data_IF_230485346651
#
_entry.id   IF_230485346651
#
_cell.length_a   1.000
_cell.length_b   1.000
_cell.length_c   1.000
_cell.angle_alpha   90.00
_cell.angle_beta   90.00
_cell.angle_gamma   90.00
#
_symmetry.space_group_name_H-M   'P 1'
#
loop_
_entity.id
_entity.type
_entity.pdbx_description
1 polymer ?
#
# COMPACT_ATOMS: atom_id res chain seq x y z
N UNK A 1 13.11 27.65 55.85
CA UNK A 1 14.25 27.44 54.87
C UNK A 1 15.05 26.11 55.32
N UNK A 2 14.55 25.01 54.36
CA UNK A 2 14.53 25.05 52.53
C UNK A 2 13.74 24.18 52.15
N UNK A 3 13.03 24.02 51.37
CA UNK A 3 12.37 23.92 50.00
C UNK A 3 13.15 22.66 49.39
N UNK A 4 12.49 21.93 48.34
CA UNK A 4 12.84 21.48 46.96
C UNK A 4 12.64 19.93 46.95
N UNK A 5 11.63 19.18 47.02
CA UNK A 5 11.59 18.64 45.62
C UNK A 5 12.78 17.52 45.36
N UNK A 6 12.52 16.25 44.66
CA UNK A 6 12.23 16.26 43.06
C UNK A 6 11.04 14.87 42.80
N UNK A 7 10.64 15.13 41.80
CA UNK A 7 9.51 13.52 41.58
C UNK A 7 9.60 13.30 40.33
N UNK A 8 10.09 11.79 40.45
CA UNK A 8 10.80 11.58 39.13
C UNK A 8 9.37 10.86 38.25
N UNK A 9 9.42 11.76 36.66
CA UNK A 9 8.90 12.02 35.82
C UNK A 9 9.09 10.93 35.16
N UNK A 10 8.68 9.41 34.62
CA UNK A 10 8.64 8.76 33.63
C UNK A 10 8.10 8.83 32.41
N UNK A 11 9.08 9.15 31.67
CA UNK A 11 9.46 9.39 29.98
C UNK A 11 8.18 8.61 29.42
N UNK A 12 7.32 9.35 28.87
CA UNK A 12 6.53 8.34 27.38
C UNK A 12 7.07 9.16 26.17
N UNK A 13 7.89 8.90 25.36
CA UNK A 13 8.10 9.34 24.24
C UNK A 13 7.15 8.54 23.18
N UNK A 14 6.01 9.48 22.89
CA UNK A 14 5.72 9.39 21.47
C UNK A 14 6.41 9.95 20.92
N UNK A 15 6.34 9.60 19.64
CA UNK A 15 7.74 10.02 18.75
C UNK A 15 6.53 11.37 17.53
N UNK A 16 6.11 12.56 17.97
CA UNK A 16 5.92 13.65 18.76
C UNK A 16 6.81 14.25 16.53
N UNK A 17 6.50 14.45 15.66
CA UNK A 17 6.63 14.54 14.32
C UNK A 17 7.04 16.16 14.40
N UNK A 18 8.51 16.69 14.46
CA UNK A 18 8.63 18.11 14.48
C UNK A 18 8.26 18.63 12.99
N UNK A 19 7.50 20.22 12.97
CA UNK A 19 6.99 20.94 12.31
C UNK A 19 7.23 21.49 10.57
N UNK A 20 8.90 20.56 10.85
CA UNK A 20 9.76 20.53 9.24
C UNK A 20 9.43 19.31 8.64
N UNK A 21 8.97 18.16 9.34
CA UNK A 21 9.15 16.98 8.94
C UNK A 21 7.66 16.26 7.92
N UNK A 22 8.47 15.58 7.21
CA UNK A 22 7.13 15.13 6.09
C UNK A 22 6.30 13.38 6.12
N UNK A 23 5.29 13.48 5.57
CA UNK A 23 4.84 11.86 5.78
C UNK A 23 4.17 11.72 4.41
N UNK A 24 4.19 10.67 4.22
CA UNK A 24 3.52 9.88 2.64
C UNK A 24 2.42 8.93 2.82
N UNK A 25 1.49 9.40 2.56
CA UNK A 25 -0.33 8.75 2.28
C UNK A 25 0.01 8.10 0.93
N UNK A 26 -0.28 6.85 0.76
CA UNK A 26 -0.46 6.34 -0.74
C UNK A 26 -1.52 5.44 -0.57
N UNK A 27 -2.52 5.68 -1.74
CA UNK A 27 -3.97 5.24 -1.78
C UNK A 27 -3.49 4.23 -3.43
N UNK A 28 -4.61 3.18 -3.13
CA UNK A 28 -3.95 2.08 -4.10
C UNK A 28 -4.99 1.28 -4.52
N UNK A 29 -5.86 1.16 -5.80
CA UNK A 29 -6.69 0.28 -5.98
C UNK A 29 -6.33 -0.54 -7.38
N UNK A 30 -7.04 -1.83 -7.05
CA UNK A 30 -7.25 -2.32 -8.30
C UNK A 30 -8.62 -3.10 -9.04
N UNK A 31 -8.55 -3.17 -10.62
CA UNK A 31 -9.58 -3.59 -11.29
C UNK A 31 -9.55 -4.30 -12.11
N UNK A 32 -10.60 -5.34 -12.35
CA UNK A 32 -10.84 -6.05 -13.28
C UNK A 32 -11.96 -6.28 -14.43
N UNK A 33 -11.67 -6.52 -15.21
CA UNK A 33 -13.15 -6.68 -15.93
C UNK A 33 -13.03 -7.96 -16.88
N UNK A 34 -13.81 -8.63 -16.38
CA UNK A 34 -13.75 -9.87 -15.79
C UNK A 34 -12.76 -10.68 -14.96
N UNK A 35 -13.18 -11.49 -14.10
CA UNK A 35 -12.15 -12.10 -13.30
C UNK A 35 -11.48 -13.89 -12.97
N UNK A 36 -10.54 -14.13 -13.79
CA UNK A 36 -9.74 -13.40 -14.80
C UNK A 36 -9.96 -12.51 -15.56
N UNK A 37 -9.32 -11.82 -15.78
CA UNK A 37 -9.73 -11.27 -17.28
C UNK A 37 -8.62 -9.89 -17.38
N UNK A 38 -9.02 -8.76 -18.46
CA UNK A 38 -8.07 -7.37 -18.26
C UNK A 38 -7.99 -6.67 -17.17
N UNK A 39 -7.01 -6.20 -16.38
CA UNK A 39 -6.59 -5.86 -15.29
C UNK A 39 -6.33 -4.79 -15.09
N UNK A 40 -6.00 -3.50 -14.33
CA UNK A 40 -5.79 -2.57 -14.11
C UNK A 40 -5.52 -1.71 -12.79
N UNK A 41 -4.45 -1.14 -12.55
CA UNK A 41 -4.30 -0.82 -11.18
C UNK A 41 -4.09 0.65 -11.13
N UNK A 42 -4.17 1.52 -10.14
CA UNK A 42 -4.08 3.33 -9.66
C UNK A 42 -3.50 3.18 -8.59
N UNK A 43 -2.55 3.94 -8.41
CA UNK A 43 -2.12 4.86 -6.93
C UNK A 43 -2.24 6.29 -7.42
N UNK A 44 -2.30 7.10 -6.01
CA UNK A 44 -2.00 8.64 -5.97
C UNK A 44 -1.17 8.32 -4.61
N UNK A 45 -0.24 8.72 -4.88
CA UNK A 45 1.19 9.38 -3.79
C UNK A 45 1.06 10.59 -3.51
N UNK A 46 0.91 11.21 -1.95
CA UNK A 46 0.71 11.93 -1.73
C UNK A 46 1.95 12.56 -0.79
N UNK A 47 2.63 13.57 -0.58
CA UNK A 47 3.50 13.97 0.59
C UNK A 47 3.21 15.20 1.00
N UNK A 48 3.01 14.79 2.43
CA UNK A 48 2.18 16.01 3.36
C UNK A 48 3.14 16.76 4.31
N UNK A 49 2.68 17.78 5.29
CA UNK A 49 3.55 18.17 6.09
C UNK A 49 3.02 17.55 7.44
N UNK A 50 3.43 17.68 8.63
CA UNK A 50 2.87 17.44 9.97
C UNK A 50 1.23 17.80 9.68
N UNK A 51 1.31 19.04 9.54
CA UNK A 51 -0.06 19.87 9.55
C UNK A 51 -1.01 19.82 8.99
N UNK A 52 -0.40 18.54 7.49
CA UNK A 52 -1.52 18.01 6.64
C UNK A 52 -1.64 18.56 5.06
N UNK A 53 -1.03 19.84 5.23
CA UNK A 53 -0.68 20.51 3.36
C UNK A 53 -0.23 19.42 2.67
N UNK A 54 -0.50 19.39 1.60
CA UNK A 54 -0.07 18.72 0.37
C UNK A 54 0.96 19.15 -0.05
N UNK A 55 2.44 19.14 0.01
CA UNK A 55 3.16 19.90 -0.74
C UNK A 55 3.59 18.81 -1.56
N UNK A 56 2.85 17.70 -2.36
CA UNK A 56 3.60 16.85 -3.85
C UNK A 56 2.30 15.66 -3.70
N UNK A 57 1.82 15.78 -4.97
CA UNK A 57 0.97 14.66 -5.94
C UNK A 57 1.89 14.07 -6.89
N UNK A 58 1.91 12.79 -6.76
CA UNK A 58 1.74 11.92 -7.76
C UNK A 58 0.62 10.64 -8.21
N UNK A 59 0.49 10.47 -9.51
CA UNK A 59 -0.46 9.20 -10.00
C UNK A 59 0.22 8.83 -11.31
N UNK A 60 0.34 6.97 -10.53
CA UNK A 60 0.76 6.14 -11.46
C UNK A 60 -0.73 4.92 -11.77
N UNK A 61 -0.38 4.53 -12.63
CA UNK A 61 -1.31 3.20 -13.03
C UNK A 61 -0.85 2.43 -14.20
N UNK A 62 -1.15 1.52 -14.13
CA UNK A 62 -0.68 0.00 -15.24
C UNK A 62 -1.91 -0.94 -15.40
N UNK A 63 -1.45 -1.53 -16.32
CA UNK A 63 -2.58 -2.33 -16.78
C UNK A 63 -1.88 -3.99 -16.88
N UNK A 64 -2.94 -4.89 -17.39
CA UNK A 64 -2.59 -6.37 -17.55
C UNK A 64 -3.32 -7.34 -18.42
N UNK A 65 -3.08 -7.93 -19.46
CA UNK A 65 -4.09 -8.31 -20.13
C UNK A 65 -5.00 -9.62 -19.96
N UNK A 66 -4.21 -10.20 -19.08
CA UNK A 66 -4.77 -11.50 -18.04
C UNK A 66 -4.42 -11.59 -16.50
N UNK A 67 -5.17 -11.35 -15.63
CA UNK A 67 -4.80 -10.84 -14.35
C UNK A 67 -6.29 -11.47 -13.58
N UNK A 68 -5.94 -11.18 -12.22
CA UNK A 68 -7.63 -11.06 -11.33
C UNK A 68 -7.24 -9.58 -10.54
N UNK A 69 -8.47 -8.91 -9.71
CA UNK A 69 -8.92 -8.14 -9.03
C UNK A 69 -7.77 -8.75 -8.26
N UNK A 70 -7.00 -9.42 -7.44
CA UNK A 70 -6.50 -9.43 -6.03
C UNK A 70 -4.66 -9.21 -6.68
N UNK A 71 -4.31 -9.55 -7.84
CA UNK A 71 -3.51 -9.56 -8.18
C UNK A 71 -3.15 -8.07 -8.27
N UNK A 72 -4.08 -7.33 -9.07
CA UNK A 72 -4.41 -6.02 -9.38
C UNK A 72 -3.84 -4.99 -8.31
N UNK A 73 -4.81 -5.51 -7.05
CA UNK A 73 -4.30 -4.61 -5.78
C UNK A 73 -3.18 -4.45 -5.32
N UNK A 74 -2.41 -6.18 -5.38
CA UNK A 74 -1.18 -6.10 -4.91
C UNK A 74 -0.52 -5.42 -5.89
N UNK A 75 -0.57 -5.69 -7.47
CA UNK A 75 0.40 -5.37 -8.28
C UNK A 75 0.37 -3.48 -7.65
N UNK A 76 -0.45 -3.05 -7.73
CA UNK A 76 -0.78 -1.40 -7.08
C UNK A 76 0.44 -0.87 -6.05
N UNK A 77 0.00 -1.56 -5.47
CA UNK A 77 1.13 -1.85 -3.68
C UNK A 77 2.79 -1.86 -4.38
N UNK A 78 3.11 -3.07 -4.84
CA UNK A 78 4.10 -3.15 -5.35
C UNK A 78 4.85 -1.70 -5.98
N UNK A 79 4.17 -1.52 -7.30
CA UNK A 79 4.51 -0.73 -8.05
C UNK A 79 4.79 0.62 -7.81
N UNK A 80 3.98 1.14 -6.44
CA UNK A 80 3.51 2.46 -5.88
C UNK A 80 5.16 2.37 -5.31
N UNK A 81 5.70 1.57 -3.99
CA UNK A 81 6.78 1.27 -3.04
C UNK A 81 7.74 1.43 -4.00
N UNK A 82 8.22 0.57 -5.01
CA UNK A 82 9.11 0.54 -5.80
C UNK A 82 9.63 2.19 -6.84
N UNK A 83 8.26 2.61 -6.99
CA UNK A 83 8.69 3.99 -7.62
C UNK A 83 8.59 5.14 -6.50
N UNK A 84 8.93 4.96 -5.12
CA UNK A 84 9.55 5.98 -4.15
C UNK A 84 11.26 5.97 -4.21
N UNK A 85 11.74 5.32 -5.03
CA UNK A 85 13.19 5.16 -4.89
C UNK A 85 14.18 4.84 -3.79
N UNK A 86 14.66 5.59 -3.33
CA UNK A 86 15.64 5.29 -2.06
C UNK A 86 14.50 5.07 -1.16
N UNK A 87 15.23 4.46 -0.09
CA UNK A 87 14.43 4.01 1.56
C UNK A 87 14.50 5.60 2.06
N UNK A 88 13.85 6.75 2.32
CA UNK A 88 13.59 7.40 3.51
C UNK A 88 13.23 7.08 5.20
N UNK A 89 13.33 8.01 5.79
CA UNK A 89 12.76 8.59 7.09
C UNK A 89 11.70 8.39 7.48
N UNK A 90 10.79 9.03 6.41
CA UNK A 90 9.70 9.28 6.71
C UNK A 90 8.49 8.42 6.38
N UNK A 91 7.51 8.58 7.43
CA UNK A 91 6.50 7.76 7.63
C UNK A 91 5.93 7.43 6.46
N UNK A 92 5.26 6.30 6.32
CA UNK A 92 4.83 5.82 4.97
C UNK A 92 3.43 5.40 5.61
N UNK A 93 2.04 6.20 4.77
CA UNK A 93 0.75 5.14 5.02
C UNK A 93 0.33 4.52 3.82
N UNK A 94 0.21 3.06 3.83
CA UNK A 94 -0.54 2.88 2.62
C UNK A 94 -1.96 2.47 3.16
N UNK A 95 -2.99 3.22 2.19
CA UNK A 95 -4.29 2.91 2.29
C UNK A 95 -4.90 1.94 1.22
N UNK A 96 -5.30 0.73 0.95
CA UNK A 96 -6.08 -0.14 0.49
C UNK A 96 -7.13 -0.91 0.70
N UNK A 97 -7.92 -1.30 -0.33
CA UNK A 97 -9.09 -2.14 0.09
C UNK A 97 -8.64 -3.36 0.27
N UNK A 98 -7.81 -4.32 -0.44
CA UNK A 98 -7.43 -5.42 0.05
C UNK A 98 -7.01 -5.50 1.50
N UNK A 99 -8.08 -5.95 2.14
CA UNK A 99 -8.16 -6.82 3.37
C UNK A 99 -7.08 -7.36 3.95
N UNK A 100 -6.80 -8.38 2.56
CA UNK A 100 -5.38 -9.82 2.91
C UNK A 100 -4.36 -8.69 3.38
N UNK A 101 -3.62 -7.54 2.73
CA UNK A 101 -2.88 -7.28 3.00
C UNK A 101 -1.98 -6.50 4.39
N UNK A 102 -2.95 -6.09 4.99
CA UNK A 102 -2.34 -5.31 6.60
C UNK A 102 -2.30 -6.83 7.45
N UNK A 103 -2.74 -8.16 7.49
CA UNK A 103 -2.85 -9.40 7.72
C UNK A 103 -1.29 -10.00 6.89
N UNK A 104 -1.52 -10.11 5.64
CA UNK A 104 -0.31 -10.84 5.33
C UNK A 104 1.10 -9.95 5.73
N UNK A 105 1.38 -8.42 5.72
CA UNK A 105 2.28 -8.22 5.73
C UNK A 105 2.89 -8.07 6.90
N UNK A 106 1.84 -7.97 8.19
CA UNK A 106 1.80 -7.87 9.26
C UNK A 106 2.36 -9.71 10.18
N UNK A 107 2.05 -10.57 9.62
CA UNK A 107 1.82 -12.00 10.23
C UNK A 107 1.83 -13.19 9.69
N UNK A 108 1.43 -13.00 8.11
CA UNK A 108 1.37 -14.47 7.49
C UNK A 108 2.23 -14.42 6.70
N UNK A 109 3.17 -13.48 6.20
CA UNK A 109 4.25 -13.71 5.73
C UNK A 109 5.17 -14.51 5.91
N UNK A 110 5.59 -14.44 7.19
CA UNK A 110 6.22 -15.22 7.94
C UNK A 110 6.44 -16.90 7.96
N UNK A 111 4.99 -16.78 8.13
CA UNK A 111 4.59 -18.25 8.36
C UNK A 111 4.34 -19.16 7.23
N UNK A 112 4.02 -18.57 6.21
CA UNK A 112 4.07 -18.71 4.73
C UNK A 112 5.44 -19.37 4.56
N UNK A 113 6.74 -18.60 4.52
CA UNK A 113 7.86 -18.88 3.93
C UNK A 113 8.44 -20.32 5.08
N UNK A 114 8.31 -19.86 6.42
CA UNK A 114 8.58 -21.13 7.04
C UNK A 114 7.71 -22.49 6.92
N UNK A 115 6.54 -21.89 6.30
CA UNK A 115 5.75 -23.58 5.67
C UNK A 115 5.87 -23.79 4.20
N UNK A 116 7.51 -23.52 3.91
CA UNK A 116 7.51 -23.21 1.98
C UNK A 116 6.39 -22.91 1.07
N UNK A 117 5.69 -21.77 1.48
CA UNK A 117 4.66 -21.22 0.91
C UNK A 117 4.18 -21.84 0.62
N UNK A 118 3.10 -22.83 1.73
CA UNK A 118 2.03 -23.41 1.72
C UNK A 118 1.20 -22.76 3.02
N UNK A 119 -0.44 -22.69 2.48
CA UNK A 119 -0.88 -22.44 3.34
C UNK A 119 -1.30 -23.79 4.60
N UNK A 120 -2.33 -23.51 5.40
CA UNK A 120 -3.21 -24.03 5.99
C UNK A 120 -4.28 -25.04 5.00
N UNK A 121 -3.68 -26.59 5.05
CA UNK A 121 -4.44 -27.60 4.74
C UNK A 121 -3.73 -27.94 2.99
N UNK A 122 -2.17 -27.26 3.28
CA UNK A 122 -1.31 -27.92 1.62
C UNK A 122 -1.42 -27.16 0.71
N UNK A 123 -2.11 -26.13 0.29
CA UNK A 123 -2.32 -25.69 -1.22
C UNK A 123 -1.04 -25.00 -0.98
N UNK A 124 -0.19 -23.94 -2.05
CA UNK A 124 0.02 -23.15 -2.44
C UNK A 124 -0.44 -22.15 -1.97
N UNK A 125 0.35 -21.09 -1.96
CA UNK A 125 -0.19 -19.88 -1.63
C UNK A 125 -0.26 -18.96 -2.27
N UNK A 126 -1.56 -18.58 -3.21
CA UNK A 126 -2.10 -17.47 -4.09
C UNK A 126 -0.70 -16.32 -4.27
N UNK A 127 -0.44 -15.85 -5.59
CA UNK A 127 0.69 -14.53 -5.58
C UNK A 127 1.72 -14.76 -4.80
N UNK A 128 2.16 -15.72 -4.52
CA UNK A 128 3.23 -15.62 -3.84
C UNK A 128 4.56 -15.00 -4.28
N UNK A 129 4.77 -14.64 -5.63
CA UNK A 129 5.70 -13.75 -6.67
C UNK A 129 5.54 -12.26 -6.14
N UNK A 130 4.10 -11.62 -6.22
CA UNK A 130 4.10 -10.07 -5.39
C UNK A 130 3.95 -10.64 -4.24
N UNK A 131 3.69 -11.25 -3.34
CA UNK A 131 4.08 -11.22 -1.68
C UNK A 131 5.55 -10.59 -1.28
N UNK A 132 6.59 -11.80 -1.80
CA UNK A 132 7.89 -11.82 -2.71
C UNK A 132 8.38 -10.08 -2.67
N UNK A 133 7.79 -10.01 -3.84
CA UNK A 133 7.67 -8.38 -4.28
C UNK A 133 7.71 -7.43 -3.40
N UNK A 134 6.52 -7.39 -2.84
CA UNK A 134 5.64 -6.17 -1.80
C UNK A 134 6.83 -6.28 -0.55
N UNK A 135 7.42 -7.63 -0.09
CA UNK A 135 7.94 -7.80 1.02
C UNK A 135 9.51 -7.18 0.56
N UNK A 136 9.94 -7.15 -0.61
CA UNK A 136 11.46 -6.35 -0.79
C UNK A 136 10.89 -5.23 -1.19
N UNK A 137 10.19 -4.61 -1.60
CA UNK A 137 9.73 -3.02 -1.45
C UNK A 137 9.49 -2.10 -0.49
N UNK A 138 8.85 -3.18 0.56
CA UNK A 138 8.85 -2.61 1.80
C UNK A 138 9.82 -2.50 2.75
N UNK A 139 10.99 -3.43 2.56
CA UNK A 139 11.83 -3.49 3.62
C UNK A 139 12.87 -2.12 3.71
N UNK A 140 12.88 -2.11 4.72
CA UNK A 140 13.93 -0.84 5.35
C UNK A 140 12.96 0.58 5.64
N UNK A 141 11.27 0.21 5.20
CA UNK A 141 10.80 1.54 5.03
C UNK A 141 9.72 1.59 6.59
N UNK A 142 9.15 2.67 7.05
CA UNK A 142 8.32 2.84 8.15
C UNK A 142 7.15 2.90 7.44
N UNK A 143 6.27 1.53 7.17
CA UNK A 143 4.87 1.21 6.45
C UNK A 143 4.05 1.00 8.06
N UNK A 144 3.16 1.80 7.44
CA UNK A 144 1.81 1.66 8.28
C UNK A 144 0.99 1.15 7.08
N UNK A 145 0.23 -0.12 7.15
CA UNK A 145 -1.02 -0.60 6.42
C UNK A 145 -2.27 -0.36 7.08
N UNK A 146 -2.87 0.60 6.16
CA UNK A 146 -4.76 0.82 6.29
C UNK A 146 -5.51 0.06 5.63
N UNK A 147 -6.28 -0.20 6.02
CA UNK A 147 -7.23 -1.19 4.94
C UNK A 147 -8.48 0.00 5.24
N UNK A 148 -8.99 0.15 4.07
CA UNK A 148 -10.39 1.45 3.70
C UNK A 148 -11.30 0.35 3.10
N UNK A 149 -12.29 0.76 3.60
CA UNK A 149 -13.49 0.11 2.87
C UNK A 149 -13.79 0.50 1.12
N UNK A 150 -14.31 -0.46 0.54
CA UNK A 150 -14.09 -0.01 -0.90
C UNK A 150 -15.07 0.90 -1.33
N UNK A 151 -15.36 1.49 -2.24
CA UNK A 151 -16.25 2.80 -2.50
C UNK A 151 -16.98 2.95 -1.59
N UNK A 152 -16.37 3.32 -0.47
CA UNK A 152 -16.71 4.66 0.50
C UNK A 152 -15.22 5.38 0.88
N UNK A 153 -14.74 5.05 0.13
CA UNK A 153 -13.39 5.88 0.33
C UNK A 153 -13.39 7.46 0.76
N UNK A 154 -12.06 7.59 0.95
CA UNK A 154 -11.99 9.31 0.80
C UNK A 154 -11.13 9.83 -0.80
N UNK A 155 -11.36 10.66 -1.17
CA UNK A 155 -11.52 11.69 -2.37
C UNK A 155 -10.47 10.81 -3.24
N UNK A 156 -9.35 10.68 -2.34
CA UNK A 156 -7.82 9.98 -2.75
C UNK A 156 -8.28 7.87 -3.51
N UNK A 157 -8.90 7.72 -2.32
CA UNK A 157 -8.81 6.48 -2.96
C UNK A 157 -9.82 6.37 -3.89
N UNK A 158 -11.37 7.02 -4.45
CA UNK A 158 -12.00 7.13 -5.26
C UNK A 158 -11.23 7.60 -6.69
N UNK A 159 -10.05 8.30 -6.50
CA UNK A 159 -8.89 9.07 -7.39
C UNK A 159 -8.39 7.48 -7.79
N UNK A 160 -7.54 6.59 -7.14
CA UNK A 160 -6.99 5.56 -7.53
C UNK A 160 -7.82 4.32 -8.36
N UNK A 161 -9.16 4.18 -7.66
CA UNK A 161 -10.28 2.98 -8.46
C UNK A 161 -10.29 3.54 -9.41
N UNK A 162 -11.02 4.84 -9.95
CA UNK A 162 -10.70 5.56 -11.02
C UNK A 162 -9.74 4.92 -12.39
N UNK A 163 -8.39 5.58 -11.46
CA UNK A 163 -7.35 5.27 -12.48
C UNK A 163 -6.87 3.68 -12.91
N UNK A 164 -7.35 2.79 -11.75
CA UNK A 164 -7.39 1.40 -12.30
C UNK A 164 -8.30 1.32 -12.96
N UNK A 165 -9.68 1.47 -13.06
CA UNK A 165 -10.50 0.84 -13.28
C UNK A 165 -10.30 1.29 -15.36
N UNK A 166 -9.47 2.88 -15.32
CA UNK A 166 -9.65 3.57 -16.68
C UNK A 166 -8.35 2.39 -17.09
N UNK A 167 -7.34 2.11 -16.72
CA UNK A 167 -5.92 1.13 -17.25
C UNK A 167 -6.73 -0.36 -17.81
N UNK A 168 -7.73 -0.88 -16.93
CA UNK A 168 -8.34 -1.84 -17.09
C UNK A 168 -9.04 -1.72 -18.96
N UNK A 169 -10.02 -0.91 -18.56
CA UNK A 169 -10.45 -0.62 -20.01
C UNK A 169 -9.99 -0.07 -20.97
N UNK A 170 -8.51 0.32 -21.00
CA UNK A 170 -7.59 1.08 -22.19
C UNK A 170 -7.00 -0.64 -22.14
N UNK A 171 -6.51 -2.05 -21.43
CA UNK A 171 -6.54 -2.89 -21.62
C UNK A 171 -7.32 -3.51 -22.65
N UNK A 172 -8.60 -3.78 -22.23
CA UNK A 172 -9.45 -4.19 -23.45
C UNK A 172 -9.54 -3.96 -24.35
N UNK A 173 -9.45 -2.16 -24.93
CA UNK A 173 -9.44 -1.26 -26.09
C UNK A 173 -8.15 -2.31 -26.56
N UNK A 174 -7.59 -2.08 -26.29
CA UNK A 174 -5.73 -2.91 -26.98
C UNK A 174 -6.02 -4.09 -27.78
N UNK A 175 -6.91 -5.02 -26.89
CA UNK A 175 -7.28 -6.43 -27.38
C UNK A 175 -7.96 -6.18 -28.67
N UNK A 176 -9.11 -5.42 -28.88
CA UNK A 176 -9.87 -5.33 -29.86
C UNK A 176 -9.55 -4.54 -31.19
N UNK A 177 -8.65 -3.87 -30.91
CA UNK A 177 -7.62 -3.47 -32.09
C UNK A 177 -6.78 -3.90 -33.08
N UNK A 178 -6.68 -5.33 -32.60
CA UNK A 178 -6.16 -6.27 -33.32
C UNK A 178 -6.87 -7.61 -33.86
#
# INVERSE_FOLDING_TARGET
MTSHDNQNVTSERGAQLDEGQTRIEIFTDGSCIGNPGHGGWGSVTLRKTVAGEIIKSRDAFGYDLSTTNNRMELTAVCATLEKLGRVTDEPITVFCDANLIPNSMNSWLAKWKANGWKRSGGKAVENRDLWERLENAAAGRNITWEWVRGHNGSEHNERADRLAYAAARRAEKKLSTR
#
